data_IF_287016169666
#
_entry.id   IF_287016169666
#
_cell.length_a   1.000
_cell.length_b   1.000
_cell.length_c   1.000
_cell.angle_alpha   90.00
_cell.angle_beta   90.00
_cell.angle_gamma   90.00
#
_symmetry.space_group_name_H-M   'P 1'
#
loop_
_entity.id
_entity.type
_entity.pdbx_description
1 polymer ?
#
# COMPACT_ATOMS: atom_id res chain seq x y z
N UNK A 1 24.33 3.92 17.77
CA UNK A 1 24.15 4.22 16.67
C UNK A 1 23.38 3.60 16.24
N UNK A 2 22.82 2.50 17.29
CA UNK A 2 21.24 1.64 17.32
C UNK A 2 19.98 2.10 17.53
N UNK A 3 20.46 3.24 18.08
CA UNK A 3 19.07 4.36 18.46
C UNK A 3 18.34 4.90 17.61
N UNK A 4 19.45 5.79 16.82
CA UNK A 4 19.52 6.58 15.37
C UNK A 4 18.92 5.75 14.14
N UNK A 5 18.79 4.62 14.01
CA UNK A 5 18.62 3.14 13.32
C UNK A 5 17.12 2.66 13.33
N UNK A 6 16.63 3.01 14.95
CA UNK A 6 15.53 2.45 15.58
C UNK A 6 14.50 3.69 14.81
N UNK A 7 14.88 4.73 15.19
CA UNK A 7 14.28 6.18 14.92
C UNK A 7 14.45 6.37 13.52
N UNK A 8 15.32 6.57 12.76
CA UNK A 8 15.20 6.33 11.19
C UNK A 8 13.71 5.24 10.17
N UNK A 9 14.08 4.11 11.09
CA UNK A 9 12.94 3.42 10.77
C UNK A 9 11.73 3.40 11.03
N UNK A 10 11.28 4.12 12.08
CA UNK A 10 10.29 4.58 12.76
C UNK A 10 9.57 5.71 11.79
N UNK A 11 10.32 6.76 11.60
CA UNK A 11 10.00 7.27 10.62
C UNK A 11 9.86 7.06 9.08
N UNK A 12 10.22 6.37 8.47
CA UNK A 12 10.23 6.14 7.36
C UNK A 12 8.51 5.21 7.37
N UNK A 13 8.54 4.51 8.34
CA UNK A 13 7.76 3.57 8.36
C UNK A 13 6.24 4.17 8.91
N UNK A 14 6.36 5.12 9.81
CA UNK A 14 5.26 6.25 9.76
C UNK A 14 4.83 7.27 8.85
N UNK A 15 5.91 7.66 7.51
CA UNK A 15 5.57 7.90 6.73
C UNK A 15 4.60 7.18 5.29
N UNK A 16 5.69 5.70 5.22
CA UNK A 16 4.67 4.70 4.86
C UNK A 16 3.26 4.62 4.96
N UNK A 17 3.02 4.63 6.28
CA UNK A 17 1.59 3.85 6.64
C UNK A 17 0.68 5.74 6.39
N UNK A 18 1.10 6.77 6.21
CA UNK A 18 0.19 7.48 5.67
C UNK A 18 -0.12 7.85 4.38
N UNK A 19 1.05 7.11 3.89
CA UNK A 19 1.11 6.91 2.43
C UNK A 19 0.05 6.37 1.61
N UNK A 20 -0.15 5.18 2.08
CA UNK A 20 -1.10 3.77 2.28
C UNK A 20 -2.43 4.41 2.46
N UNK A 21 -2.58 5.21 3.60
CA UNK A 21 -3.56 5.69 4.33
C UNK A 21 -4.24 6.97 3.42
N UNK A 22 -3.61 7.60 2.81
CA UNK A 22 -3.83 8.42 1.49
C UNK A 22 -4.36 8.02 0.33
N UNK A 23 -3.58 7.09 -0.23
CA UNK A 23 -3.98 6.58 -1.62
C UNK A 23 -5.05 5.48 -1.67
N UNK A 24 -5.49 5.05 -0.04
CA UNK A 24 -6.67 4.34 -0.02
C UNK A 24 -7.80 5.04 0.61
N UNK A 25 -7.80 5.93 0.88
CA UNK A 25 -8.75 7.36 1.03
C UNK A 25 -9.20 7.70 -0.49
N UNK A 26 -8.51 7.87 -1.42
CA UNK A 26 -8.69 8.46 -2.75
C UNK A 26 -9.45 7.33 -3.33
N UNK A 27 -8.81 6.26 -3.55
CA UNK A 27 -9.50 5.07 -3.90
C UNK A 27 -10.71 4.55 -3.57
N UNK A 28 -10.94 4.95 -2.30
CA UNK A 28 -12.33 4.44 -1.94
C UNK A 28 -13.62 6.09 -2.00
N UNK A 29 -12.70 7.36 -2.14
CA UNK A 29 -13.53 8.53 -2.35
C UNK A 29 -14.31 8.13 -4.01
N UNK A 30 -13.02 7.70 -4.61
CA UNK A 30 -13.31 7.29 -6.18
C UNK A 30 -14.29 6.41 -6.73
N UNK A 31 -14.69 5.57 -5.52
CA UNK A 31 -15.67 4.27 -5.53
C UNK A 31 -16.92 4.06 -5.48
N UNK A 32 -17.38 5.03 -4.57
CA UNK A 32 -18.43 5.30 -3.65
C UNK A 32 -19.41 5.80 -4.66
N UNK A 33 -19.27 6.16 -5.81
CA UNK A 33 -20.59 6.54 -6.63
C UNK A 33 -20.92 5.21 -7.78
N UNK A 34 -19.98 3.91 -7.95
CA UNK A 34 -20.03 2.64 -8.11
C UNK A 34 -20.98 1.79 -8.12
N UNK A 35 -22.54 2.39 -8.23
CA UNK A 35 -23.68 1.53 -8.43
C UNK A 35 -23.50 0.93 -10.05
N UNK A 36 -23.30 -0.39 -10.18
CA UNK A 36 -23.53 -1.41 -11.45
C UNK A 36 -24.21 -2.57 -10.37
N UNK A 37 -25.20 -3.20 -10.77
CA UNK A 37 -26.01 -4.29 -10.74
C UNK A 37 -24.89 -5.50 -11.05
N UNK A 38 -23.73 -5.74 -11.85
CA UNK A 38 -23.07 -6.79 -11.90
C UNK A 38 -21.86 -6.52 -11.41
N UNK A 39 -21.65 -5.20 -9.75
CA UNK A 39 -20.38 -5.00 -9.73
C UNK A 39 -19.80 -6.05 -9.04
N UNK A 40 -18.54 -6.54 -8.77
CA UNK A 40 -17.76 -7.56 -8.25
C UNK A 40 -17.51 -7.00 -6.90
N UNK A 41 -17.76 -7.10 -5.77
CA UNK A 41 -17.01 -6.18 -4.20
C UNK A 41 -15.75 -6.99 -3.96
N UNK A 42 -14.69 -6.00 -2.79
CA UNK A 42 -13.51 -5.85 -3.02
C UNK A 42 -13.31 -5.37 -1.10
N UNK A 43 -13.27 -5.85 -0.67
CA UNK A 43 -12.88 -5.65 0.74
C UNK A 43 -11.95 -4.26 1.00
N UNK A 44 -11.93 -3.31 2.04
CA UNK A 44 -11.07 -2.18 2.12
C UNK A 44 -9.84 -3.13 2.31
N UNK A 45 -9.81 -3.78 3.39
CA UNK A 45 -8.17 -4.67 3.53
C UNK A 45 -7.47 -5.48 2.21
N UNK A 46 -8.57 -6.09 1.84
CA UNK A 46 -7.56 -6.03 0.22
C UNK A 46 -7.13 -5.27 -1.15
N UNK A 47 -7.95 -4.19 -0.74
CA UNK A 47 -7.43 -2.79 -1.43
C UNK A 47 -6.09 -2.37 -0.80
N UNK A 48 -5.87 -2.64 0.70
CA UNK A 48 -4.95 -1.97 1.46
C UNK A 48 -3.74 -2.98 0.71
N UNK A 49 -3.75 -4.27 1.11
CA UNK A 49 -2.84 -4.94 0.58
C UNK A 49 -2.20 -5.30 -0.87
N UNK A 50 -3.22 -4.86 -1.72
CA UNK A 50 -2.67 -4.62 -2.81
C UNK A 50 -1.93 -2.78 -3.09
N UNK A 51 -2.05 -1.96 -2.74
CA UNK A 51 -1.65 -0.97 -2.02
C UNK A 51 -0.21 -0.84 -1.58
N UNK A 52 -0.12 -1.65 -0.72
CA UNK A 52 0.89 -2.02 -0.41
C UNK A 52 2.25 -3.04 -0.67
N UNK A 53 1.63 -4.41 -1.98
CA UNK A 53 2.08 -4.70 -3.10
C UNK A 53 2.55 -4.06 -4.02
N UNK A 54 1.81 -2.82 -4.62
CA UNK A 54 2.21 -1.73 -5.21
C UNK A 54 3.50 -0.70 -4.75
N UNK A 55 3.63 -0.50 -3.75
CA UNK A 55 4.47 0.53 -2.80
C UNK A 55 5.68 -0.20 -3.21
N UNK A 56 6.02 -1.74 -2.83
CA UNK A 56 6.87 -2.48 -2.69
C UNK A 56 7.27 -2.71 -4.68
N UNK A 57 6.34 -2.69 -5.37
CA UNK A 57 7.07 -2.66 -6.36
C UNK A 57 7.54 -1.39 -6.92
N UNK A 58 6.97 -0.30 -6.57
CA UNK A 58 7.42 1.39 -6.94
C UNK A 58 9.10 0.99 -6.46
N UNK A 59 8.92 0.62 -5.28
CA UNK A 59 10.67 1.00 -4.33
C UNK A 59 11.86 -0.10 -5.00
N UNK A 60 11.02 -1.02 -5.51
CA UNK A 60 11.91 -2.30 -6.63
C UNK A 60 12.28 -1.41 -7.59
N UNK A 61 11.24 -0.80 -8.39
CA UNK A 61 11.72 -0.08 -9.92
C UNK A 61 12.92 1.34 -9.39
N UNK A 62 12.36 1.60 -8.35
CA UNK A 62 13.70 2.92 -8.27
C UNK A 62 15.00 2.31 -8.17
N UNK A 63 14.76 1.17 -7.48
CA UNK A 63 16.62 0.44 -7.63
C UNK A 63 17.09 -0.26 -8.39
N UNK A 64 15.93 -0.60 -9.78
CA UNK A 64 15.94 -1.37 -11.03
C UNK A 64 16.96 -0.15 -11.49
N UNK A 65 16.18 0.77 -12.00
CA UNK A 65 16.12 2.06 -12.93
C UNK A 65 17.53 2.61 -12.23
N UNK A 66 18.06 2.88 -11.02
CA UNK A 66 19.28 3.35 -10.25
C UNK A 66 20.38 2.25 -10.59
N UNK A 67 20.41 1.04 -10.30
CA UNK A 67 21.08 -0.24 -10.61
C UNK A 67 21.65 0.47 -12.36
N UNK A 68 20.56 0.17 -13.34
CA UNK A 68 20.61 0.50 -14.31
C UNK A 68 21.59 1.73 -14.34
N UNK A 69 21.26 3.24 -14.21
CA UNK A 69 22.10 4.10 -14.18
C UNK A 69 23.39 4.12 -13.96
N UNK A 70 23.92 3.52 -12.28
CA UNK A 70 25.01 3.33 -12.58
C UNK A 70 25.84 2.14 -13.35
N UNK A 71 25.56 1.24 -13.63
CA UNK A 71 26.01 0.75 -14.93
C UNK A 71 26.25 1.10 -16.21
N UNK A 72 24.98 1.83 -16.72
CA UNK A 72 25.29 2.93 -17.76
C UNK A 72 26.10 3.88 -17.58
N UNK A 73 26.71 4.58 -16.57
CA UNK A 73 27.57 6.04 -16.26
C UNK A 73 29.32 4.92 -16.40
N UNK A 74 29.25 3.92 -15.78
CA UNK A 74 30.48 2.93 -16.18
C UNK A 74 30.99 2.86 -17.14
N UNK A 75 30.14 2.10 -18.39
CA UNK A 75 29.99 1.74 -19.47
C UNK A 75 30.58 2.61 -20.03
N UNK A 76 29.99 3.99 -20.35
CA UNK A 76 30.02 5.19 -20.87
C UNK A 76 31.52 5.52 -20.74
N UNK A 77 32.01 5.95 -19.35
CA UNK A 77 33.06 5.85 -18.92
C UNK A 77 34.27 5.58 -19.02
N UNK A 78 33.93 3.98 -19.46
CA UNK A 78 35.17 3.08 -19.79
C UNK A 78 34.93 3.10 -21.33
N UNK A 79 34.17 3.87 -22.60
CA UNK A 79 34.57 3.54 -23.60
C UNK A 79 33.91 2.02 -24.04
N UNK A 80 32.57 1.53 -23.63
CA UNK A 80 32.31 0.48 -23.11
C UNK A 80 32.91 -0.73 -23.26
N UNK A 81 34.51 -0.82 -22.43
CA UNK A 81 35.38 -1.45 -21.79
C UNK A 81 33.94 -2.22 -20.51
N UNK A 82 33.93 -1.63 -19.74
CA UNK A 82 33.06 -2.11 -18.42
C UNK A 82 31.59 -2.61 -18.74
N UNK A 83 31.54 -4.04 -19.88
CA UNK A 83 30.33 -4.03 -19.92
C UNK A 83 29.67 -4.85 -18.79
N UNK A 84 28.43 -5.13 -18.70
CA UNK A 84 27.60 -5.70 -18.27
C UNK A 84 26.36 -6.29 -18.29
N UNK A 85 25.84 -7.27 -17.07
CA UNK A 85 25.06 -8.50 -17.88
C UNK A 85 23.51 -8.08 -16.93
N UNK A 86 22.29 -8.85 -17.85
CA UNK A 86 21.05 -8.78 -16.66
C UNK A 86 21.68 -9.77 -15.10
N UNK A 87 22.21 -9.83 -15.26
CA UNK A 87 23.07 -10.58 -13.61
C UNK A 87 23.39 -9.98 -12.98
N UNK A 88 24.29 -9.10 -13.17
CA UNK A 88 25.17 -7.90 -12.70
C UNK A 88 23.93 -6.70 -11.95
N UNK A 89 23.07 -6.42 -12.51
CA UNK A 89 21.61 -5.74 -12.57
C UNK A 89 20.89 -6.71 -11.18
N UNK A 90 20.98 -7.75 -11.47
CA UNK A 90 19.56 -8.49 -10.69
C UNK A 90 20.83 -8.45 -9.44
N UNK A 91 22.18 -8.73 -9.26
CA UNK A 91 22.68 -9.06 -7.98
C UNK A 91 23.26 -7.84 -6.94
N UNK A 92 23.10 -6.85 -8.11
CA UNK A 92 23.30 -5.02 -7.34
C UNK A 92 21.85 -4.68 -6.37
N UNK A 93 20.45 -5.03 -7.84
CA UNK A 93 19.30 -4.98 -6.80
C UNK A 93 19.08 -5.88 -5.73
N UNK A 94 19.67 -6.84 -6.04
CA UNK A 94 19.23 -8.05 -4.54
C UNK A 94 19.85 -7.46 -3.66
N UNK A 95 21.09 -7.11 -3.46
CA UNK A 95 21.86 -6.15 -2.46
C UNK A 95 21.46 -5.12 -1.63
N UNK A 96 20.87 -4.30 -2.93
CA UNK A 96 20.04 -3.64 -2.16
C UNK A 96 18.38 -3.35 -1.21
N UNK A 97 18.40 -4.09 -1.94
CA UNK A 97 16.62 -4.88 -1.21
C UNK A 97 17.12 -5.80 0.12
N UNK A 98 18.07 -6.23 0.29
CA UNK A 98 18.58 -7.26 1.18
C UNK A 98 18.76 -6.00 2.53
N UNK A 99 19.80 -5.10 2.30
CA UNK A 99 19.99 -3.70 3.26
C UNK A 99 18.92 -3.12 3.15
N UNK A 100 18.02 -3.43 2.93
CA UNK A 100 16.61 -2.63 3.22
C UNK A 100 16.09 -3.64 3.90
N UNK A 101 16.14 -5.01 4.32
CA UNK A 101 15.66 -5.62 5.41
C UNK A 101 14.05 -6.46 4.32
N UNK A 102 14.40 -6.89 3.14
CA UNK A 102 13.77 -7.15 1.77
C UNK A 102 14.04 -8.90 1.31
N UNK A 103 12.88 -9.56 1.40
CA UNK A 103 13.31 -11.00 0.41
C UNK A 103 14.33 -10.63 -0.68
N UNK A 104 14.99 -11.85 -0.94
CA UNK A 104 15.41 -11.54 -2.27
C UNK A 104 14.83 -11.80 -3.40
N UNK A 105 14.57 -11.21 -4.26
CA UNK A 105 13.36 -11.48 -5.64
C UNK A 105 14.23 -12.48 -6.48
N UNK A 106 13.18 -12.82 -7.70
CA UNK A 106 13.23 -13.99 -8.10
C UNK A 106 14.16 -13.48 -9.60
N UNK A 107 14.87 -13.87 -10.66
CA UNK A 107 14.80 -13.14 -11.99
C UNK A 107 13.66 -12.95 -12.51
N UNK A 108 13.28 -13.87 -12.52
CA UNK A 108 11.64 -13.57 -13.59
C UNK A 108 10.95 -12.47 -12.91
N UNK A 109 10.68 -12.18 -11.49
CA UNK A 109 10.58 -10.48 -11.79
C UNK A 109 11.45 -9.85 -11.86
N UNK A 110 12.96 -9.39 -11.57
CA UNK A 110 13.61 -8.37 -12.00
C UNK A 110 13.44 -8.42 -13.62
N UNK A 111 12.99 -9.34 -14.46
CA UNK A 111 12.52 -8.94 -16.16
C UNK A 111 11.55 -8.46 -16.08
N UNK A 112 10.23 -8.98 -15.59
CA UNK A 112 9.25 -8.16 -15.39
C UNK A 112 8.70 -6.96 -15.33
N UNK A 113 9.87 -6.34 -14.04
CA UNK A 113 10.09 -5.26 -13.98
C UNK A 113 10.75 -3.90 -14.71
N UNK A 114 11.90 -4.71 -15.37
CA UNK A 114 12.55 -3.74 -16.37
C UNK A 114 11.54 -3.87 -17.71
N UNK A 115 10.96 -4.80 -17.83
CA UNK A 115 9.54 -4.73 -18.98
C UNK A 115 9.10 -3.64 -18.62
N UNK A 116 8.47 -3.54 -17.38
CA UNK A 116 7.51 -2.66 -16.88
C UNK A 116 8.25 -1.01 -16.93
N UNK A 117 9.27 -0.99 -17.26
CA UNK A 117 10.45 0.45 -17.29
C UNK A 117 10.22 0.85 -18.69
N UNK A 118 10.39 -0.44 -19.65
CA UNK A 118 10.35 -0.56 -21.40
C UNK A 118 8.98 0.48 -21.33
N UNK A 119 7.80 -0.07 -21.11
CA UNK A 119 6.09 0.09 -21.42
C UNK A 119 6.08 1.71 -20.77
N UNK A 120 6.68 2.27 -19.84
CA UNK A 120 6.71 3.36 -19.17
C UNK A 120 7.69 4.12 -20.41
N UNK A 121 8.49 3.67 -20.58
CA UNK A 121 9.19 4.73 -22.22
C UNK A 121 10.02 4.91 -21.20
N UNK A 122 10.74 5.06 -20.12
CA UNK A 122 11.87 5.18 -19.10
C UNK A 122 12.85 4.62 -19.64
N UNK A 123 13.30 3.47 -20.19
CA UNK A 123 14.11 2.72 -20.87
C UNK A 123 14.12 1.83 -21.89
N UNK A 124 15.17 1.85 -22.61
CA UNK A 124 14.92 0.63 -24.02
C UNK A 124 15.85 0.05 -23.63
N UNK A 125 15.38 -1.55 -23.22
CA UNK A 125 16.59 -2.70 -23.36
C UNK A 125 17.05 -3.26 -24.55
N UNK A 126 18.50 -3.55 -25.04
CA UNK A 126 19.03 -3.90 -26.32
C UNK A 126 19.72 -5.04 -25.63
N UNK A 127 19.32 -6.14 -25.65
CA UNK A 127 20.07 -7.62 -24.99
C UNK A 127 20.70 -8.25 -26.66
N UNK A 128 21.60 -8.64 -26.17
CA UNK A 128 22.73 -9.33 -27.59
C UNK A 128 23.20 -10.97 -26.97
N UNK A 129 22.74 -12.08 -27.47
CA UNK A 129 23.23 -13.17 -27.47
C UNK A 129 24.22 -13.37 -27.53
N UNK A 130 24.72 -14.01 -27.14
CA UNK A 130 26.46 -14.63 -27.46
C UNK A 130 26.13 -15.94 -27.65
N UNK A 131 25.89 -17.02 -27.92
CA UNK A 131 25.15 -18.47 -28.14
C UNK A 131 24.12 -19.55 -27.59
N UNK A 132 23.93 -20.61 -27.18
CA UNK A 132 23.24 -21.50 -26.70
C UNK A 132 24.35 -21.48 -25.44
N UNK A 133 23.95 -21.24 -24.25
CA UNK A 133 24.73 -21.55 -22.79
C UNK A 133 26.17 -20.33 -22.80
N UNK A 134 26.45 -19.24 -24.11
CA UNK A 134 27.08 -18.35 -23.59
C UNK A 134 27.03 -17.25 -22.99
N UNK A 135 25.37 -17.18 -22.55
CA UNK A 135 25.03 -15.70 -21.78
C UNK A 135 25.25 -14.68 -22.90
N UNK A 136 24.54 -13.77 -22.42
CA UNK A 136 23.96 -12.57 -23.37
C UNK A 136 24.34 -11.23 -22.26
N UNK A 137 24.89 -9.97 -23.35
CA UNK A 137 25.31 -8.47 -22.89
C UNK A 137 24.03 -7.97 -23.13
N UNK A 138 23.89 -7.23 -22.03
CA UNK A 138 22.89 -6.57 -21.57
C UNK A 138 22.75 -4.76 -21.65
N UNK A 139 22.17 -3.94 -22.55
CA UNK A 139 22.58 -2.56 -22.94
C UNK A 139 21.17 -2.09 -22.92
N UNK A 140 21.20 -1.00 -21.47
CA UNK A 140 20.08 -0.63 -21.68
C UNK A 140 19.93 0.91 -21.44
N UNK A 141 19.46 1.63 -22.54
CA UNK A 141 19.55 3.24 -22.86
C UNK A 141 18.45 3.77 -21.91
N UNK A 142 18.46 4.40 -21.11
CA UNK A 142 17.46 5.38 -20.06
C UNK A 142 17.24 6.47 -20.99
N UNK A 143 15.71 6.86 -21.04
CA UNK A 143 15.09 8.01 -21.18
C UNK A 143 15.52 9.13 -20.64
N UNK A 144 16.44 10.28 -21.23
CA UNK A 144 17.42 11.29 -20.65
C UNK A 144 16.16 12.30 -20.41
N UNK A 145 15.12 12.54 -21.32
CA UNK A 145 14.37 13.52 -21.38
C UNK A 145 12.92 13.42 -19.81
N UNK A 146 12.98 11.97 -19.15
CA UNK A 146 12.25 11.56 -18.00
C UNK A 146 13.29 11.60 -16.73
N UNK A 147 14.48 11.49 -16.74
CA UNK A 147 15.50 10.83 -15.98
C UNK A 147 15.07 11.89 -14.57
N UNK A 148 15.16 13.03 -14.95
CA UNK A 148 14.36 14.35 -13.33
C UNK A 148 12.88 13.61 -12.55
N UNK A 149 11.95 13.62 -13.65
CA UNK A 149 10.62 13.01 -13.07
C UNK A 149 10.24 11.49 -13.29
N UNK A 150 11.20 10.59 -13.54
CA UNK A 150 11.08 8.92 -13.32
C UNK A 150 10.70 8.62 -11.91
N UNK A 151 10.86 9.19 -11.34
CA UNK A 151 10.16 8.53 -9.19
C UNK A 151 8.64 8.99 -9.52
N UNK A 152 7.68 9.65 -10.11
CA UNK A 152 6.45 10.37 -10.27
C UNK A 152 6.07 9.36 -11.52
N UNK A 153 6.88 9.43 -12.56
CA UNK A 153 5.90 8.54 -13.82
C UNK A 153 6.04 7.18 -13.07
N UNK A 154 6.85 6.47 -12.50
CA UNK A 154 6.67 4.98 -12.15
C UNK A 154 5.27 5.29 -10.90
N UNK A 155 5.13 6.12 -10.07
CA UNK A 155 4.40 5.92 -9.21
C UNK A 155 2.87 6.22 -9.93
N UNK A 156 2.90 7.21 -10.41
CA UNK A 156 1.33 7.37 -10.91
C UNK A 156 1.13 5.91 -12.12
N UNK A 157 1.76 4.98 -13.08
CA UNK A 157 1.85 4.45 -13.77
C UNK A 157 1.14 3.36 -12.93
N UNK A 158 1.83 3.33 -11.89
CA UNK A 158 1.48 1.80 -11.13
C UNK A 158 -0.21 2.25 -10.24
N UNK A 159 -0.06 3.34 -10.41
CA UNK A 159 -1.23 3.85 -9.40
C UNK A 159 -2.50 4.00 -10.27
N UNK A 160 -2.72 3.76 -11.62
CA UNK A 160 -3.18 3.58 -12.69
C UNK A 160 -3.39 1.95 -13.07
N UNK A 161 -2.36 1.65 -13.12
CA UNK A 161 -2.48 0.17 -13.34
C UNK A 161 -3.42 -0.49 -11.95
N UNK A 162 -3.44 -0.19 -10.88
CA UNK A 162 -3.99 -0.40 -9.30
C UNK A 162 -5.39 -0.05 -9.50
N UNK A 163 -6.17 1.36 -10.47
CA UNK A 163 -7.46 1.84 -10.61
C UNK A 163 -7.78 0.68 -11.62
N UNK A 164 -7.11 0.42 -12.68
CA UNK A 164 -7.66 -0.17 -13.52
C UNK A 164 -8.36 -1.46 -13.29
N UNK A 165 -7.15 -2.23 -12.29
CA UNK A 165 -7.52 -3.30 -11.86
C UNK A 165 -8.69 -3.59 -10.55
N UNK A 166 -9.27 -2.60 -10.33
CA UNK A 166 -10.06 -2.38 -9.48
C UNK A 166 -11.73 -1.58 -10.25
N UNK A 167 -11.16 -0.97 -11.70
CA UNK A 167 -12.55 -0.82 -12.51
C UNK A 167 -13.78 -1.14 -12.12
N UNK A 168 -14.20 -2.38 -11.83
CA UNK A 168 -15.17 -3.52 -12.20
C UNK A 168 -15.45 -4.09 -10.62
N UNK A 169 -14.67 -3.43 -9.90
CA UNK A 169 -14.89 -3.71 -8.18
C UNK A 169 -15.55 -2.46 -7.38
N UNK A 170 -16.91 -3.19 -6.34
CA UNK A 170 -17.20 -2.13 -5.47
C UNK A 170 -16.19 -2.37 -4.31
N UNK A 171 -15.31 -0.86 -3.30
CA UNK A 171 -14.91 -1.32 -2.46
C UNK A 171 -15.80 -1.17 -1.63
N UNK A 172 -15.99 -1.92 -0.60
CA UNK A 172 -17.26 -2.50 0.80
C UNK A 172 -15.86 -2.24 1.72
N UNK A 173 -16.34 -1.50 3.09
CA UNK A 173 -15.96 -2.01 4.30
C UNK A 173 -15.49 -3.37 5.09
N UNK A 174 -14.66 -3.90 5.84
CA UNK A 174 -14.53 -5.14 6.40
C UNK A 174 -15.64 -5.78 6.72
N UNK A 175 -16.68 -4.80 7.25
CA UNK A 175 -17.67 -5.35 8.09
C UNK A 175 -19.10 -4.63 7.29
N UNK A 176 -19.10 -4.38 5.96
CA UNK A 176 -20.45 -3.54 5.28
C UNK A 176 -21.59 -4.92 5.28
N UNK A 177 -20.94 -5.78 5.01
CA UNK A 177 -21.78 -7.09 4.50
C UNK A 177 -22.79 -7.69 6.49
N UNK A 178 -21.49 -7.77 7.02
CA UNK A 178 -22.00 -8.38 8.56
C UNK A 178 -23.19 -7.54 9.36
N UNK A 179 -23.14 -6.05 9.57
CA UNK A 179 -23.95 -5.16 9.72
C UNK A 179 -25.08 -5.35 9.15
N UNK A 180 -25.52 -5.17 7.54
CA UNK A 180 -26.39 -5.42 7.40
C UNK A 180 -27.46 -6.64 7.55
N UNK A 181 -26.90 -7.25 7.88
CA UNK A 181 -27.55 -9.22 8.38
C UNK A 181 -27.50 -9.49 9.95
N UNK A 182 -26.95 -8.40 10.56
CA UNK A 182 -26.63 -8.40 12.46
C UNK A 182 -27.84 -8.08 12.83
N UNK A 183 -28.78 -8.94 13.42
CA UNK A 183 -30.28 -9.01 14.36
C UNK A 183 -29.51 -8.62 15.70
N UNK A 184 -29.79 -7.92 16.47
CA UNK A 184 -29.42 -7.18 17.83
C UNK A 184 -30.64 -8.52 18.38
N UNK A 185 -29.42 -9.52 19.57
CA UNK A 185 -30.35 -9.96 19.91
C UNK A 185 -30.70 -9.43 21.36
N UNK A 186 -31.88 -8.87 21.66
CA UNK A 186 -32.50 -8.06 22.88
C UNK A 186 -33.04 -8.57 23.97
N UNK A 187 -32.99 -10.07 24.16
CA UNK A 187 -33.96 -10.73 25.04
C UNK A 187 -33.44 -10.69 26.38
N UNK A 188 -32.15 -9.68 26.79
CA UNK A 188 -31.91 -9.46 27.88
C UNK A 188 -32.72 -8.25 28.17
N UNK A 189 -32.38 -7.44 27.51
CA UNK A 189 -33.42 -5.87 27.37
C UNK A 189 -34.75 -5.72 28.00
N UNK A 190 -35.40 -6.89 27.42
CA UNK A 190 -36.76 -7.34 27.68
C UNK A 190 -37.09 -8.39 29.06
N UNK A 191 -36.13 -8.80 28.99
CA UNK A 191 -36.19 -9.79 30.57
C UNK A 191 -35.73 -8.90 31.44
N UNK A 192 -34.87 -8.10 31.58
CA UNK A 192 -34.72 -6.79 32.63
C UNK A 192 -35.80 -5.99 32.75
N UNK A 193 -36.84 -5.83 31.68
CA UNK A 193 -37.83 -4.77 31.76
C UNK A 193 -36.93 -3.42 31.27
N UNK A 194 -35.84 -3.35 30.78
CA UNK A 194 -35.52 -2.14 30.20
C UNK A 194 -35.46 -1.02 29.04
N UNK A 195 -36.05 -1.82 28.53
CA UNK A 195 -37.06 -1.38 27.45
C UNK A 195 -38.06 -0.63 27.80
N UNK A 196 -38.75 -1.22 28.98
CA UNK A 196 -40.21 -0.21 28.88
C UNK A 196 -39.68 0.69 30.12
N UNK A 197 -38.68 0.61 31.01
CA UNK A 197 -38.45 1.49 31.85
C UNK A 197 -38.28 2.62 31.08
N UNK A 198 -37.63 3.08 30.38
CA UNK A 198 -36.86 4.38 29.21
C UNK A 198 -37.77 4.83 28.23
N UNK A 199 -39.06 3.88 28.24
CA UNK A 199 -39.78 4.84 27.12
C UNK A 199 -40.78 5.35 27.55
N UNK A 200 -40.97 5.23 28.71
CA UNK A 200 -42.06 6.29 29.69
C UNK A 200 -41.01 7.73 29.80
N UNK A 201 -40.21 7.76 29.49
CA UNK A 201 -39.41 9.18 29.59
C UNK A 201 -38.86 9.74 28.42
N UNK A 202 -38.96 9.20 27.23
CA UNK A 202 -38.03 9.77 26.07
C UNK A 202 -38.99 9.06 25.07
N UNK A 203 -39.36 10.29 24.32
CA UNK A 203 -40.11 10.54 22.97
C UNK A 203 -39.01 10.55 21.84
N UNK A 204 -39.30 9.45 21.71
CA UNK A 204 -37.70 8.72 20.58
C UNK A 204 -37.51 9.53 18.89
N UNK A 205 -37.19 10.90 18.74
CA UNK A 205 -37.00 11.12 17.92
C UNK A 205 -36.22 10.84 17.11
N UNK A 206 -36.01 10.01 15.93
CA UNK A 206 -35.19 9.44 15.03
C UNK A 206 -34.29 10.41 15.01
N UNK A 207 -32.67 10.13 15.16
CA UNK A 207 -31.90 11.74 14.94
C UNK A 207 -31.48 11.47 13.75
N UNK A 208 -31.60 12.64 12.89
CA UNK A 208 -31.44 12.69 11.89
C UNK A 208 -30.06 12.97 11.31
N UNK A 209 -29.32 12.24 10.32
CA UNK A 209 -27.71 12.29 10.37
C UNK A 209 -27.05 13.96 10.00
N UNK A 210 -27.79 14.82 10.38
CA UNK A 210 -27.22 15.96 10.02
C UNK A 210 -26.97 16.39 11.32
N UNK A 211 -26.45 16.77 12.38
CA UNK A 211 -26.33 17.83 13.48
C UNK A 211 -24.57 18.23 13.57
N UNK A 212 -24.41 19.36 13.58
CA UNK A 212 -23.08 20.02 14.16
C UNK A 212 -22.52 19.16 15.17
N UNK A 213 -21.49 18.79 15.56
CA UNK A 213 -20.29 18.15 16.47
C UNK A 213 -21.03 18.86 17.70
N UNK A 214 -21.62 18.17 18.67
CA UNK A 214 -21.98 18.70 20.17
C UNK A 214 -20.52 18.76 20.61
N UNK A 215 -19.62 19.48 20.89
CA UNK A 215 -18.62 19.94 21.89
C UNK A 215 -18.78 19.20 23.11
N UNK A 216 -18.04 17.74 23.13
CA UNK A 216 -18.32 17.22 24.55
C UNK A 216 -17.47 18.11 25.14
N UNK A 217 -17.61 18.95 26.06
CA UNK A 217 -16.94 19.68 27.14
C UNK A 217 -15.90 18.83 27.93
N UNK A 218 -14.75 18.53 27.89
CA UNK A 218 -13.75 17.49 28.78
C UNK A 218 -14.05 17.71 30.02
N UNK A 219 -15.37 18.14 30.70
CA UNK A 219 -14.89 17.94 32.57
C UNK A 219 -15.94 17.16 32.19
N UNK A 220 -15.35 16.09 33.57
CA UNK A 220 -15.52 15.41 34.27
C UNK A 220 -15.84 13.77 33.88
N UNK A 221 -15.58 13.25 33.20
CA UNK A 221 -14.81 11.59 32.76
C UNK A 221 -13.60 11.57 34.18
N UNK A 222 -14.23 11.79 35.35
CA UNK A 222 -13.23 11.13 36.59
C UNK A 222 -13.48 9.58 36.24
N UNK A 223 -12.01 9.00 36.04
CA UNK A 223 -11.75 7.37 36.04
C UNK A 223 -11.78 7.08 38.03
N UNK A 224 -12.57 7.67 38.53
CA UNK A 224 -12.53 6.95 39.95
C UNK A 224 -12.28 5.10 39.46
N UNK A 225 -10.92 4.70 39.52
CA UNK A 225 -9.94 4.20 39.79
C UNK A 225 -10.65 3.44 41.66
N UNK A 226 -11.81 2.53 41.50
CA UNK A 226 -12.31 1.69 42.74
C UNK A 226 -11.59 0.35 42.26
N UNK A 227 -10.84 0.35 43.11
CA UNK A 227 -10.20 -1.11 43.87
C UNK A 227 -10.40 -2.31 43.44
N UNK A 228 -11.05 -3.02 42.66
CA UNK A 228 -11.52 -4.16 42.32
C UNK A 228 -11.29 -4.77 41.15
N UNK A 229 -9.76 -4.63 40.70
CA UNK A 229 -9.69 -5.89 39.98
C UNK A 229 -8.38 -6.14 40.09
N UNK A 230 -7.91 -6.72 41.25
CA UNK A 230 -6.73 -7.45 41.98
C UNK A 230 -7.34 -8.43 42.34
N UNK A 231 -8.63 -9.51 42.34
CA UNK A 231 -9.23 -10.21 43.15
C UNK A 231 -9.42 -11.22 42.26
N UNK A 232 -9.68 -11.31 40.67
CA UNK A 232 -9.37 -12.88 39.86
C UNK A 232 -8.18 -13.18 39.31
N UNK A 233 -7.53 -12.89 39.68
CA UNK A 233 -6.00 -14.55 39.96
C UNK A 233 -6.16 -15.33 40.82
N UNK A 234 -6.85 -15.87 41.07
CA UNK A 234 -6.58 -17.10 41.69
C UNK A 234 -7.19 -18.55 41.11
#
# INVERSE_FOLDING_TARGET
>A
MESIAKEIKNIKLNDTKNQIKSILKTLVTLNKDKASPDTKYILVSQVKSQVVKMLKRYNRLLKIYWAIDTKNKNYMQSNGIEEYSASDIYNMVSKLLKNDGYKKICKRTLERDIKLLNEMGLLKSKIRRLGKQKGSISHYRQNMLFAHIHKDIILEYLTQLLKENLKDKRIIGDFDKEIQDETFNCTNLEKFKILSNINEHNKITPMSHVSEPHVINKANISYKTKENSIEMLT
#
